data_IF_178734437691
#
_entry.id   IF_178734437691
#
_cell.length_a   1.000
_cell.length_b   1.000
_cell.length_c   1.000
_cell.angle_alpha   90.00
_cell.angle_beta   90.00
_cell.angle_gamma   90.00
#
_symmetry.space_group_name_H-M   'P 1'
#
loop_
_entity.id
_entity.type
_entity.pdbx_description
1 polymer ?
#
# COMPACT_ATOMS: atom_id res chain seq x y z
N UNK A 1 30.54 -27.54 -25.53
CA UNK A 1 29.50 -26.48 -25.32
C UNK A 1 29.45 -26.58 -23.97
N UNK A 2 29.96 -25.76 -23.33
CA UNK A 2 30.26 -26.24 -21.78
C UNK A 2 28.47 -25.08 -20.95
N UNK A 3 27.93 -25.20 -20.02
CA UNK A 3 27.07 -24.99 -19.45
C UNK A 3 27.67 -23.39 -18.39
N UNK A 4 27.39 -22.55 -18.85
CA UNK A 4 27.70 -21.36 -18.06
C UNK A 4 27.27 -21.78 -16.26
N UNK A 5 27.89 -21.45 -15.57
CA UNK A 5 27.40 -21.52 -14.25
C UNK A 5 26.27 -20.06 -13.91
N UNK A 6 25.33 -20.01 -13.56
CA UNK A 6 24.83 -18.93 -12.93
C UNK A 6 25.18 -19.18 -11.89
N UNK A 7 26.54 -17.71 -11.59
CA UNK A 7 27.09 -17.38 -10.35
C UNK A 7 26.00 -17.00 -9.78
N UNK A 8 25.09 -17.55 -8.52
CA UNK A 8 24.76 -16.37 -7.24
C UNK A 8 25.64 -15.48 -7.21
N UNK A 9 25.37 -14.05 -7.50
CA UNK A 9 26.13 -13.35 -7.11
C UNK A 9 25.59 -12.68 -5.99
N UNK A 10 26.12 -13.16 -4.85
CA UNK A 10 25.49 -12.76 -3.18
C UNK A 10 26.78 -11.48 -3.22
N UNK A 11 25.70 -9.94 -3.33
CA UNK A 11 26.12 -8.43 -3.20
C UNK A 11 26.59 -8.33 -1.48
N UNK A 12 27.12 -8.51 -1.38
CA UNK A 12 26.78 -7.86 0.33
C UNK A 12 26.44 -6.39 0.30
N UNK A 13 25.16 -6.18 0.50
CA UNK A 13 25.12 -4.93 0.91
C UNK A 13 24.42 -4.94 2.37
N UNK A 14 24.68 -4.51 3.28
CA UNK A 14 23.84 -4.06 4.46
C UNK A 14 23.80 -3.17 5.06
N UNK A 15 22.94 -1.76 4.09
CA UNK A 15 22.29 -0.66 5.19
C UNK A 15 21.96 -1.09 5.86
N UNK A 16 21.83 0.21 7.11
CA UNK A 16 21.02 -0.41 8.58
C UNK A 16 19.62 -0.85 7.86
N UNK A 17 19.24 -1.80 8.99
CA UNK A 17 17.81 -2.45 8.66
C UNK A 17 17.42 -1.65 8.44
N UNK A 18 16.18 -1.89 7.05
CA UNK A 18 15.14 -0.78 6.89
C UNK A 18 14.49 -0.78 7.72
N UNK A 19 13.79 0.16 7.66
CA UNK A 19 12.73 0.97 8.65
C UNK A 19 11.17 0.58 7.91
N UNK A 20 10.84 -0.44 8.76
CA UNK A 20 9.45 -0.97 7.82
C UNK A 20 8.33 -0.06 8.59
N UNK A 21 7.67 -0.11 8.05
CA UNK A 21 5.94 0.53 7.97
C UNK A 21 4.40 -0.73 8.17
N UNK A 22 3.43 -0.39 9.18
CA UNK A 22 2.65 -1.26 8.80
C UNK A 22 1.51 0.22 9.08
N UNK A 23 0.23 -0.07 8.40
CA UNK A 23 -1.00 0.66 8.03
C UNK A 23 -1.78 -0.40 9.12
N UNK A 24 -3.01 0.37 10.15
CA UNK A 24 -4.13 -0.48 10.64
C UNK A 24 -4.96 0.39 11.18
N UNK A 25 -6.39 0.41 10.59
CA UNK A 25 -7.65 1.52 10.80
C UNK A 25 -7.72 1.02 12.30
N UNK A 26 -7.45 -0.20 12.61
CA UNK A 26 -7.54 -0.83 14.06
C UNK A 26 -6.24 -0.21 15.02
N UNK A 27 -6.25 0.87 16.66
CA UNK A 27 -4.67 0.50 16.99
C UNK A 27 -4.43 -1.24 17.53
N UNK A 28 -3.32 -1.30 17.56
CA UNK A 28 -2.22 -2.39 17.99
C UNK A 28 -2.34 -2.03 19.47
N UNK A 29 -2.74 -2.75 20.70
CA UNK A 29 -3.11 -2.63 21.77
C UNK A 29 -1.74 -2.81 22.39
N UNK A 30 -1.08 -3.33 22.28
CA UNK A 30 0.53 -3.86 22.54
C UNK A 30 1.77 -3.28 21.95
N UNK A 31 2.57 -3.48 22.51
CA UNK A 31 3.94 -3.39 21.86
C UNK A 31 4.18 -3.71 20.64
N UNK A 32 3.55 -5.16 20.11
CA UNK A 32 4.28 -6.09 19.32
C UNK A 32 2.70 -6.36 18.65
N UNK A 33 3.10 -6.83 17.17
CA UNK A 33 2.27 -7.32 16.25
C UNK A 33 2.38 -9.09 16.18
N UNK A 34 1.41 -9.62 16.15
CA UNK A 34 1.30 -11.32 16.17
C UNK A 34 0.79 -11.54 14.82
N UNK A 35 1.39 -12.33 13.61
CA UNK A 35 0.62 -13.20 12.69
C UNK A 35 -0.62 -13.60 13.40
N UNK A 36 -1.83 -13.48 12.87
CA UNK A 36 -3.15 -14.50 13.59
C UNK A 36 -3.38 -15.46 12.05
N UNK A 37 -3.17 -16.72 12.31
CA UNK A 37 -3.25 -17.64 11.64
C UNK A 37 -4.46 -18.24 11.57
N UNK A 38 -5.38 -17.98 12.57
CA UNK A 38 -6.80 -18.14 12.07
C UNK A 38 -8.13 -17.64 12.02
N UNK A 39 -7.61 -16.28 11.38
CA UNK A 39 -8.47 -15.30 10.80
C UNK A 39 -8.29 -15.51 8.79
N UNK A 40 -9.07 -16.37 8.67
CA UNK A 40 -9.03 -16.34 7.28
C UNK A 40 -10.33 -15.49 6.26
N UNK A 41 -9.82 -13.95 6.03
CA UNK A 41 -10.66 -13.09 5.43
C UNK A 41 -10.15 -12.72 4.46
N UNK A 42 -10.06 -13.67 2.93
CA UNK A 42 -9.44 -13.49 2.06
C UNK A 42 -7.82 -13.63 1.60
N UNK A 43 -7.57 -14.26 1.20
CA UNK A 43 -5.73 -14.77 0.88
C UNK A 43 -4.92 -14.74 2.11
N UNK A 44 -3.84 -14.83 1.87
CA UNK A 44 -2.92 -14.62 3.54
C UNK A 44 -2.86 -13.53 4.54
N UNK A 45 -3.42 -13.22 4.26
CA UNK A 45 -4.44 -12.14 5.30
C UNK A 45 -4.44 -12.78 6.62
N UNK A 46 -3.50 -12.54 7.83
CA UNK A 46 -3.29 -13.08 8.88
C UNK A 46 -2.13 -13.97 8.87
N UNK A 47 -1.91 -15.02 8.05
CA UNK A 47 -0.63 -15.72 8.05
C UNK A 47 0.63 -15.14 8.40
N UNK A 48 0.63 -13.55 8.27
CA UNK A 48 1.99 -13.09 8.64
C UNK A 48 1.65 -11.56 9.08
N UNK A 49 2.45 -10.85 9.56
CA UNK A 49 3.02 -9.48 9.49
C UNK A 49 3.30 -8.77 8.24
N UNK A 50 2.19 -8.14 7.94
CA UNK A 50 2.71 -7.41 6.70
C UNK A 50 3.33 -5.89 7.02
N UNK A 51 4.65 -5.67 6.17
CA UNK A 51 4.83 -4.35 6.45
C UNK A 51 5.37 -3.75 4.71
N UNK A 52 5.53 -2.33 4.83
CA UNK A 52 6.36 -1.70 3.40
C UNK A 52 7.63 -1.23 3.92
N UNK A 53 8.28 -0.95 2.77
CA UNK A 53 9.35 0.57 3.02
C UNK A 53 8.89 1.69 2.49
N UNK A 54 7.53 1.93 2.22
CA UNK A 54 7.66 3.00 1.76
C UNK A 54 6.46 3.64 2.81
N UNK A 55 6.25 4.45 3.53
CA UNK A 55 5.12 5.28 4.43
C UNK A 55 4.35 5.69 3.78
N UNK A 56 4.17 6.40 2.89
CA UNK A 56 2.90 6.88 2.17
C UNK A 56 1.98 5.80 1.89
N UNK A 57 2.44 5.04 1.74
CA UNK A 57 1.95 3.45 1.14
C UNK A 57 1.04 2.47 2.80
N UNK A 58 1.87 2.81 3.75
CA UNK A 58 1.32 2.57 4.63
C UNK A 58 0.17 3.21 5.33
N UNK A 59 0.49 4.51 5.30
CA UNK A 59 -0.51 5.50 5.36
C UNK A 59 -1.70 4.87 4.72
N UNK A 60 -1.88 4.66 3.64
CA UNK A 60 -3.28 4.66 2.44
C UNK A 60 -3.80 2.96 3.39
N UNK A 61 -2.94 2.45 3.70
CA UNK A 61 -3.60 0.50 4.60
C UNK A 61 -4.14 1.54 6.43
N UNK A 62 -3.44 2.47 6.69
CA UNK A 62 -4.17 2.79 7.80
C UNK A 62 -5.25 3.29 7.91
N UNK A 63 -5.68 3.65 6.80
CA UNK A 63 -7.26 4.71 6.14
C UNK A 63 -8.15 3.27 5.53
N UNK A 64 -7.69 1.94 5.51
CA UNK A 64 -8.13 1.42 4.23
C UNK A 64 -8.96 0.47 5.66
N UNK A 65 -10.31 0.72 4.98
CA UNK A 65 -11.58 -0.31 5.74
C UNK A 65 -11.75 -0.85 4.38
N UNK A 66 -12.30 -2.25 4.91
CA UNK A 66 -12.35 -2.92 3.55
C UNK A 66 -13.03 -3.21 2.53
N UNK A 67 -14.28 -2.48 2.25
CA UNK A 67 -15.03 -2.03 1.47
C UNK A 67 -15.40 -0.60 0.83
N UNK A 68 -14.40 0.56 1.52
CA UNK A 68 -14.23 1.91 1.12
C UNK A 68 -12.97 2.12 0.39
N UNK A 69 -11.63 1.32 0.71
CA UNK A 69 -10.27 1.91 0.18
C UNK A 69 -9.70 0.83 -0.26
N UNK A 70 -9.30 1.06 -1.48
CA UNK A 70 -8.01 0.13 -2.48
C UNK A 70 -6.88 0.58 -2.08
N UNK A 71 -5.85 0.04 -2.64
CA UNK A 71 -4.55 0.46 -2.59
C UNK A 71 -3.62 -0.14 -3.01
N UNK A 72 -2.54 1.34 -3.87
CA UNK A 72 -1.73 0.10 -4.95
C UNK A 72 -0.83 0.84 -4.92
N UNK A 73 -0.08 0.53 -6.30
CA UNK A 73 1.39 0.99 -6.61
C UNK A 73 1.11 1.05 -8.36
N UNK A 74 1.15 2.46 -8.58
CA UNK A 74 1.73 2.55 -10.34
C UNK A 74 2.66 1.79 -11.06
N UNK A 75 2.93 1.62 -12.12
CA UNK A 75 4.04 1.23 -12.81
C UNK A 75 5.83 1.69 -12.62
N UNK A 76 5.35 2.90 -11.99
CA UNK A 76 6.61 3.80 -11.71
C UNK A 76 7.25 2.71 -10.81
N UNK A 77 6.59 2.19 -9.70
CA UNK A 77 6.90 1.77 -8.61
C UNK A 77 7.20 2.47 -7.33
N UNK A 78 6.92 4.15 -7.76
CA UNK A 78 7.44 5.00 -7.03
C UNK A 78 6.36 5.70 -6.26
N UNK A 79 4.91 5.44 -7.14
CA UNK A 79 3.90 6.42 -6.56
C UNK A 79 2.40 6.04 -6.51
N UNK A 80 2.11 5.91 -5.15
CA UNK A 80 1.51 4.93 -4.26
C UNK A 80 -0.02 5.58 -4.88
N UNK A 81 -1.17 4.88 -5.00
CA UNK A 81 -2.13 5.37 -5.49
C UNK A 81 -3.18 4.56 -4.10
N UNK A 82 -4.47 5.21 -3.65
CA UNK A 82 -5.95 5.03 -2.98
C UNK A 82 -6.89 5.35 -3.81
N UNK A 83 -7.71 4.56 -3.70
CA UNK A 83 -8.67 4.47 -4.27
C UNK A 83 -10.09 4.53 -3.20
N UNK A 84 -10.47 5.46 -3.07
CA UNK A 84 -11.75 5.79 -2.57
C UNK A 84 -13.77 5.15 -3.61
N UNK A 85 -13.99 3.95 -3.32
CA UNK A 85 -14.88 3.94 -4.02
C UNK A 85 -16.37 4.13 -3.47
N UNK A 86 -16.33 4.87 -2.30
CA UNK A 86 -17.65 5.76 -1.46
C UNK A 86 -17.12 7.10 -1.15
N UNK A 87 -16.98 7.97 -1.58
CA UNK A 87 -16.43 9.24 -1.18
C UNK A 87 -17.61 9.96 0.35
N UNK A 88 -18.93 9.74 -0.11
CA UNK A 88 -19.77 10.42 0.60
C UNK A 88 -19.71 9.57 2.09
N UNK A 89 -19.53 7.71 1.94
CA UNK A 89 -19.53 7.00 3.11
C UNK A 89 -18.07 7.17 3.71
N UNK A 90 -16.97 7.66 3.03
CA UNK A 90 -15.35 7.42 3.23
C UNK A 90 -15.57 8.80 4.41
N UNK A 91 -15.93 9.79 3.89
CA UNK A 91 -15.98 11.40 4.31
C UNK A 91 -16.83 11.01 6.20
N UNK A 92 -18.09 10.47 5.71
CA UNK A 92 -18.79 10.48 6.95
C UNK A 92 -18.04 9.71 7.86
N UNK A 93 -17.39 8.36 7.49
CA UNK A 93 -17.42 7.37 8.44
C UNK A 93 -16.30 7.53 9.22
N UNK A 94 -15.55 8.90 9.43
CA UNK A 94 -14.53 9.94 10.32
C UNK A 94 -13.73 8.78 10.55
N UNK A 95 -13.15 8.39 9.35
CA UNK A 95 -11.69 7.24 9.51
C UNK A 95 -10.56 7.71 10.22
N UNK A 96 -9.86 6.46 10.84
CA UNK A 96 -8.52 7.14 11.57
C UNK A 96 -7.70 5.95 11.50
N UNK A 97 -6.27 5.86 11.42
CA UNK A 97 -5.49 4.87 11.92
C UNK A 97 -4.43 5.21 12.45
N UNK A 98 -3.79 4.25 12.77
CA UNK A 98 -2.27 4.06 12.95
C UNK A 98 -1.28 3.62 12.55
N UNK A 99 -0.02 4.33 12.07
CA UNK A 99 1.24 4.11 10.79
C UNK A 99 2.41 3.25 12.26
N UNK A 100 2.39 2.12 12.20
CA UNK A 100 3.61 1.36 12.97
C UNK A 100 4.92 1.44 12.29
N UNK A 101 6.18 1.53 12.71
CA UNK A 101 7.67 1.35 12.25
C UNK A 101 7.89 0.29 13.03
N UNK A 102 8.49 -0.43 12.51
CA UNK A 102 9.90 -1.94 12.89
C UNK A 102 10.97 -1.72 12.21
N UNK A 103 11.87 -2.22 12.91
CA UNK A 103 13.07 -2.53 12.45
C UNK A 103 12.98 -3.81 11.28
N UNK A 104 13.60 -3.65 9.77
CA UNK A 104 13.30 -4.85 9.64
C UNK A 104 13.83 -6.40 9.28
N UNK A 105 14.23 -6.42 10.66
CA UNK A 105 14.79 -7.37 11.18
C UNK A 105 13.72 -8.80 10.92
N UNK A 106 14.14 -9.99 10.40
CA UNK A 106 13.14 -11.02 11.12
C UNK A 106 12.01 -10.63 10.05
N UNK A 107 11.54 -9.58 8.84
CA UNK A 107 10.75 -9.96 7.61
C UNK A 107 11.91 -9.64 6.64
N UNK A 108 11.13 -10.79 5.53
CA UNK A 108 11.50 -11.10 4.13
C UNK A 108 10.42 -10.50 3.08
N UNK A 109 11.28 -9.82 2.25
CA UNK A 109 10.76 -8.82 0.96
C UNK A 109 10.00 -10.11 0.30
N UNK A 110 8.88 -9.28 0.28
CA UNK A 110 7.90 -10.28 -1.34
C UNK A 110 8.56 -10.58 -2.61
N UNK A 111 8.83 -11.27 -3.26
CA UNK A 111 9.42 -11.39 -4.62
C UNK A 111 8.03 -11.68 -5.86
N UNK A 112 7.88 -10.93 -6.68
CA UNK A 112 6.89 -11.48 -7.55
C UNK A 112 7.62 -11.94 -9.13
N UNK A 113 7.86 -13.21 -9.03
CA UNK A 113 8.39 -13.39 -10.90
C UNK A 113 9.79 -12.90 -9.69
N UNK A 114 10.55 -12.09 -11.26
CA UNK A 114 11.87 -11.15 -10.63
C UNK A 114 12.05 -9.99 -9.98
N UNK A 115 10.82 -9.87 -9.46
CA UNK A 115 11.03 -8.70 -9.04
C UNK A 115 11.06 -8.59 -7.56
N UNK A 116 11.72 -7.79 -7.25
CA UNK A 116 11.52 -7.34 -5.34
C UNK A 116 10.36 -6.51 -5.26
N UNK A 117 9.24 -6.74 -4.46
CA UNK A 117 8.26 -5.60 -4.44
C UNK A 117 8.61 -4.69 -3.04
N UNK A 118 7.64 -3.67 -2.78
CA UNK A 118 7.57 -2.72 -1.37
C UNK A 118 7.16 -3.52 -0.60
N UNK A 119 6.39 -4.93 -0.27
CA UNK A 119 6.22 -5.59 0.32
C UNK A 119 6.70 -6.49 1.26
N UNK A 120 6.82 -6.31 2.56
CA UNK A 120 7.75 -7.44 3.63
C UNK A 120 6.40 -7.97 4.72
N UNK A 121 6.93 -9.13 4.80
CA UNK A 121 6.12 -10.10 5.24
C UNK A 121 7.13 -10.63 6.77
N UNK A 122 6.59 -10.50 7.60
CA UNK A 122 7.30 -11.37 9.18
C UNK A 122 5.83 -12.81 9.35
N UNK A 123 6.27 -14.08 9.59
CA UNK A 123 5.95 -14.82 10.31
C UNK A 123 6.10 -14.94 11.95
N UNK A 124 6.86 -14.04 12.05
CA UNK A 124 7.16 -13.80 13.67
C UNK A 124 6.04 -12.45 14.07
N UNK A 125 6.00 -12.71 15.76
CA UNK A 125 5.87 -11.69 16.62
C UNK A 125 6.89 -10.61 16.24
N UNK A 126 6.26 -9.42 15.77
CA UNK A 126 7.11 -7.65 15.99
C UNK A 126 6.90 -7.09 16.60
N UNK A 127 8.25 -7.05 17.44
CA UNK A 127 7.95 -5.46 18.17
C UNK A 127 8.07 -3.96 17.60
N UNK A 128 6.88 -3.11 17.89
CA UNK A 128 6.80 -1.93 17.48
C UNK A 128 8.09 -0.64 18.19
N UNK A 129 8.59 -0.29 17.04
CA UNK A 129 9.19 0.76 17.67
C UNK A 129 8.81 2.29 17.96
N UNK A 130 7.60 2.56 16.77
CA UNK A 130 7.30 3.76 17.26
C UNK A 130 5.42 3.83 16.84
N UNK A 131 4.36 4.24 17.02
CA UNK A 131 3.60 4.52 16.45
C UNK A 131 2.80 5.98 15.81
N UNK A 132 2.53 6.14 15.40
CA UNK A 132 2.12 8.23 14.12
C UNK A 132 0.68 7.54 14.73
N UNK A 133 -0.19 8.43 14.84
CA UNK A 133 -1.76 8.52 14.45
C UNK A 133 -2.02 9.26 13.44
N UNK A 134 -2.90 8.64 11.95
CA UNK A 134 -2.88 9.47 11.27
C UNK A 134 -4.47 10.02 11.64
N UNK A 135 -4.23 11.80 11.11
CA UNK A 135 -5.71 12.17 11.58
C UNK A 135 -7.27 12.12 11.05
N UNK A 136 -8.17 12.07 11.10
CA UNK A 136 -9.59 11.94 10.40
C UNK A 136 -9.25 12.37 9.78
N UNK A 137 -10.11 11.37 8.57
CA UNK A 137 -10.08 11.66 6.91
C UNK A 137 -8.57 12.28 6.08
N UNK A 138 -7.31 11.98 6.87
CA UNK A 138 -6.09 12.37 6.38
C UNK A 138 -5.44 12.24 4.86
N UNK A 139 -6.53 12.79 4.01
CA UNK A 139 -6.36 12.51 2.64
C UNK A 139 -5.27 13.75 2.71
N UNK A 140 -5.90 14.77 3.12
CA UNK A 140 -4.53 15.85 2.50
C UNK A 140 -3.16 15.57 3.07
N UNK A 141 -2.91 14.72 3.77
CA UNK A 141 -1.23 14.37 4.33
C UNK A 141 -1.37 13.00 3.50
N UNK A 142 -2.04 11.93 3.09
CA UNK A 142 -1.74 11.34 2.13
C UNK A 142 -1.17 12.36 0.51
N UNK A 143 -1.94 13.23 0.17
CA UNK A 143 -1.28 13.76 -0.81
C UNK A 143 -0.19 14.92 -0.83
N UNK A 144 -0.32 15.08 0.41
CA UNK A 144 1.48 15.77 0.56
C UNK A 144 2.35 14.72 0.46
N UNK A 145 2.24 13.81 0.68
CA UNK A 145 3.52 12.72 1.15
C UNK A 145 3.52 12.26 -1.21
N UNK A 146 2.26 12.67 -1.60
CA UNK A 146 2.96 12.26 -2.80
C UNK A 146 1.75 10.82 -2.96
N UNK A 147 1.27 10.57 -2.18
CA UNK A 147 -0.11 9.39 -3.24
C UNK A 147 -1.27 9.97 -3.73
N UNK A 148 -1.39 9.25 -4.68
CA UNK A 148 -2.42 9.93 -5.59
C UNK A 148 -3.58 8.94 -4.85
N UNK A 149 -4.63 10.18 -4.87
CA UNK A 149 -5.86 9.44 -4.25
C UNK A 149 -7.16 9.81 -5.08
N UNK A 150 -7.35 8.74 -5.47
CA UNK A 150 -9.20 8.60 -6.67
C UNK A 150 -10.08 8.59 -5.96
N UNK A 151 -11.07 9.10 -6.49
CA UNK A 151 -12.35 9.17 -6.19
C UNK A 151 -13.19 8.14 -7.42
N UNK A 152 -13.80 6.86 -7.20
CA UNK A 152 -14.59 6.14 -7.84
C UNK A 152 -16.36 6.52 -7.87
N UNK A 153 -16.93 6.46 -9.31
CA UNK A 153 -17.93 6.67 -8.69
C UNK A 153 -19.02 5.65 -7.98
N UNK A 154 -20.49 5.96 -7.66
CA UNK A 154 -21.28 5.26 -7.22
C UNK A 154 -21.55 4.13 -7.73
N UNK A 155 -21.27 2.89 -7.43
CA UNK A 155 -21.63 1.22 -8.20
C UNK A 155 -20.37 0.71 -8.79
N UNK A 156 -19.12 1.70 -9.07
CA UNK A 156 -17.97 0.63 -9.31
C UNK A 156 -17.51 -0.26 -8.34
N UNK A 157 -17.19 -1.36 -8.57
CA UNK A 157 -16.84 -2.36 -7.41
C UNK A 157 -15.09 -2.08 -7.63
N UNK A 158 -14.48 -2.95 -6.67
CA UNK A 158 -13.35 -2.66 -6.59
C UNK A 158 -12.37 -3.36 -7.80
N UNK A 159 -12.89 -4.92 -7.69
CA UNK A 159 -12.32 -5.51 -8.86
C UNK A 159 -12.71 -4.81 -10.17
N UNK A 160 -13.69 -4.56 -10.09
CA UNK A 160 -13.60 -3.78 -11.67
C UNK A 160 -13.00 -2.36 -11.94
N UNK A 161 -12.42 -1.54 -11.00
CA UNK A 161 -11.76 -0.89 -11.23
C UNK A 161 -10.55 -1.36 -11.24
N UNK A 162 -9.95 -2.40 -10.44
CA UNK A 162 -8.61 -2.89 -10.63
C UNK A 162 -8.26 -3.45 -11.81
N UNK A 163 -9.43 -4.13 -12.70
CA UNK A 163 -9.64 -5.22 -14.17
C UNK A 163 -9.28 -3.63 -14.96
N UNK A 164 -9.95 -2.30 -14.75
CA UNK A 164 -9.87 -1.76 -15.56
C UNK A 164 -8.50 -0.48 -15.63
N UNK A 165 -8.01 -0.76 -14.43
CA UNK A 165 -6.86 -0.08 -14.45
C UNK A 165 -5.11 -0.92 -14.47
N UNK A 166 -5.55 -2.39 -14.79
CA UNK A 166 -4.70 -3.06 -15.69
C UNK A 166 -4.85 -3.26 -17.00
N UNK A 167 -6.23 -3.39 -17.24
CA UNK A 167 -6.22 -2.87 -18.78
C UNK A 167 -5.94 -1.25 -19.66
N UNK A 168 -5.95 -0.43 -18.72
CA UNK A 168 -5.43 0.86 -18.86
C UNK A 168 -3.53 0.69 -18.48
N UNK A 169 -2.99 -0.58 -18.32
CA UNK A 169 -1.07 -0.63 -18.01
C UNK A 169 -0.79 0.28 -16.80
N UNK A 170 -1.88 0.24 -15.74
CA UNK A 170 -1.27 1.27 -14.77
C UNK A 170 -1.05 2.45 -14.99
N UNK A 171 -1.60 2.75 -16.03
CA UNK A 171 -1.39 4.33 -16.57
C UNK A 171 -3.02 5.13 -15.90
N UNK A 172 -3.27 6.19 -14.98
CA UNK A 172 -4.06 6.74 -14.17
C UNK A 172 -4.73 7.96 -15.49
N UNK A 173 -3.74 8.64 -15.70
CA UNK A 173 -3.77 9.14 -17.21
C UNK A 173 -4.97 8.20 -18.36
N UNK A 174 -4.50 7.20 -18.67
CA UNK A 174 -5.30 6.48 -19.40
C UNK A 174 -7.01 6.50 -18.52
N UNK A 175 -6.89 6.05 -17.36
CA UNK A 175 -8.09 5.82 -16.82
C UNK A 175 -8.75 7.16 -16.96
N UNK A 176 -8.51 7.97 -16.51
CA UNK A 176 -9.17 9.41 -16.67
C UNK A 176 -9.54 10.00 -17.44
N UNK A 177 -9.04 9.82 -19.17
CA UNK A 177 -9.28 9.67 -20.44
C UNK A 177 -10.68 8.71 -20.72
N UNK A 178 -10.19 7.56 -20.64
CA UNK A 178 -11.13 6.48 -21.26
C UNK A 178 -12.57 6.44 -20.84
N UNK A 179 -12.51 6.97 -19.31
CA UNK A 179 -13.94 6.98 -18.58
C UNK A 179 -14.15 8.25 -17.98
N UNK A 180 -14.84 8.73 -17.80
CA UNK A 180 -15.54 9.94 -16.42
C UNK A 180 -15.23 9.43 -15.17
N UNK A 181 -15.03 7.82 -14.89
CA UNK A 181 -14.89 7.24 -13.90
C UNK A 181 -14.42 7.86 -12.17
N UNK A 182 -13.90 9.09 -13.01
CA UNK A 182 -12.71 10.01 -11.33
C UNK A 182 -14.25 11.26 -11.26
N UNK A 183 -15.15 11.30 -10.35
CA UNK A 183 -16.04 12.43 -10.58
C UNK A 183 -14.77 13.98 -10.06
N UNK A 184 -14.24 14.78 -10.55
CA UNK A 184 -14.03 15.95 -10.51
C UNK A 184 -13.23 15.37 -9.19
N UNK A 185 -11.51 15.58 -10.37
CA UNK A 185 -10.24 16.43 -9.58
C UNK A 185 -10.19 16.37 -7.53
N UNK A 186 -9.95 15.53 -7.26
CA UNK A 186 -8.29 15.71 -6.47
C UNK A 186 -7.38 14.56 -6.93
N UNK A 187 -6.84 15.16 -8.65
CA UNK A 187 -5.59 14.81 -8.68
C UNK A 187 -4.66 15.86 -8.51
N UNK A 188 -4.31 16.10 -7.21
CA UNK A 188 -4.02 17.28 -6.64
C UNK A 188 -2.02 16.45 -6.26
N UNK A 189 -1.43 16.75 -7.48
CA UNK A 189 -0.16 15.97 -7.29
C UNK A 189 0.24 15.49 -8.70
N UNK A 190 0.15 15.66 -9.65
CA UNK A 190 0.71 15.35 -10.92
C UNK A 190 1.33 16.55 -10.67
N UNK A 191 2.71 16.23 -10.36
CA UNK A 191 3.96 17.13 -11.07
C UNK A 191 3.99 16.47 -12.31
N UNK A 192 4.36 17.66 -13.29
CA UNK A 192 4.66 17.07 -14.29
C UNK A 192 5.42 16.06 -14.52
N UNK A 193 5.64 15.20 -15.05
CA UNK A 193 6.63 14.16 -15.60
C UNK A 193 7.71 15.39 -16.49
N UNK A 194 8.65 15.52 -15.63
CA UNK A 194 9.90 16.59 -16.49
C UNK A 194 10.44 15.66 -17.62
N UNK A 195 9.80 15.91 -18.72
CA UNK A 195 9.99 14.88 -20.03
C UNK A 195 11.39 16.23 -20.76
#
# INVERSE_FOLDING_TARGET
MRAQDDELIERPFRPATPTLYHGSPRPIERDRLTPRFNQSVGGHEGQFVFATDHLPMARCYALKDDHMLGVGMFQDERTPYCVIFNRESFLAARVTGTVYQFPGDGFKQVIVGSYATHEYISSQTVRLHRADRIPVNGIDDLMADGVQVLFTRPGLSENEFFLKLRQAHYNPETLLQQENLISENVVRGLKPALI
#
